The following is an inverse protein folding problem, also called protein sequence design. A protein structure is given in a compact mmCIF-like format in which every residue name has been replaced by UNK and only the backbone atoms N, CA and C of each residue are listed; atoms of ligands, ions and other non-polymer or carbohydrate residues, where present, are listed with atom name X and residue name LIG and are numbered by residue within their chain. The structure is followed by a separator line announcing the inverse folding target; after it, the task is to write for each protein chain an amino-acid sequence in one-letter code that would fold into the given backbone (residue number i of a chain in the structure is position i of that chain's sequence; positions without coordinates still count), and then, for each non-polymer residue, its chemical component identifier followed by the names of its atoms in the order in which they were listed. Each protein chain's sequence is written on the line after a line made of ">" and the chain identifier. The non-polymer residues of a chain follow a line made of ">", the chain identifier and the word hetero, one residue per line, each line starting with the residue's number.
data_IF_141775222039
#
_entry.id   IF_141775222039
#
_cell.length_a   1.000
_cell.length_b   1.000
_cell.length_c   1.000
_cell.angle_alpha   90.00
_cell.angle_beta   90.00
_cell.angle_gamma   90.00
#
_symmetry.space_group_name_H-M   'P 1'
#
loop_
_entity.id
_entity.type
_entity.pdbx_description
1 polymer ?
#
# COMPACT_ATOMS: atom_id res chain seq x y z
N UNK A 1 -10.34 10.24 5.06
CA UNK A 1 -9.89 9.59 5.71
C UNK A 1 -10.19 8.28 6.95
N UNK A 2 -9.63 7.15 6.06
CA UNK A 2 -10.46 5.81 6.35
C UNK A 2 -8.79 5.12 6.47
N UNK A 3 -8.44 4.33 7.64
CA UNK A 3 -7.32 3.48 7.56
C UNK A 3 -7.12 2.13 8.05
N UNK A 4 -6.58 1.34 7.27
CA UNK A 4 -6.90 -0.27 7.55
C UNK A 4 -5.30 -0.42 7.75
N UNK A 5 -5.30 -1.73 8.50
CA UNK A 5 -4.62 -2.21 9.10
C UNK A 5 -4.26 -3.44 9.22
N UNK A 6 -3.01 -4.10 8.26
CA UNK A 6 -2.87 -5.55 7.61
C UNK A 6 -2.49 -6.13 8.28
N UNK A 7 -3.15 -7.47 9.17
CA UNK A 7 -2.88 -8.26 10.16
C UNK A 7 -1.56 -8.84 9.86
N UNK A 8 -0.50 -9.10 10.66
CA UNK A 8 0.95 -9.46 10.25
C UNK A 8 1.02 -11.29 10.15
N UNK A 9 -0.34 -11.98 10.25
CA UNK A 9 -0.46 -13.24 9.88
C UNK A 9 -0.96 -12.83 8.42
N UNK A 10 -1.17 -12.02 7.65
CA UNK A 10 -1.76 -12.04 6.59
C UNK A 10 -0.82 -12.37 5.55
N UNK A 11 -1.09 -13.33 4.87
CA UNK A 11 -0.37 -13.21 3.74
C UNK A 11 -0.36 -12.89 2.30
N UNK A 12 0.52 -12.73 1.36
CA UNK A 12 0.05 -11.61 0.19
C UNK A 12 -1.23 -11.32 -0.49
N UNK A 13 -1.64 -12.79 -1.06
CA UNK A 13 -3.18 -12.71 -1.34
C UNK A 13 -4.11 -11.76 -0.38
N UNK A 14 -4.29 -12.50 0.97
CA UNK A 14 -4.85 -12.17 1.92
C UNK A 14 -4.83 -10.44 2.26
N UNK A 15 -3.45 -9.84 2.66
CA UNK A 15 -3.25 -8.34 2.52
C UNK A 15 -3.77 -7.84 0.93
N UNK A 16 -3.57 -8.21 -0.37
CA UNK A 16 -4.04 -7.86 -1.43
C UNK A 16 -5.82 -7.76 -1.48
N UNK A 17 -6.44 -8.86 -1.33
CA UNK A 17 -7.77 -8.57 -1.09
C UNK A 17 -8.54 -7.38 -0.35
N UNK A 18 -7.48 -7.33 1.13
CA UNK A 18 -7.74 -6.03 1.56
C UNK A 18 -7.65 -4.85 1.58
N UNK A 19 -6.57 -4.76 0.84
CA UNK A 19 -5.90 -3.29 0.43
C UNK A 19 -7.05 -3.18 -0.77
N UNK A 20 -7.67 -4.18 -2.19
CA UNK A 20 -8.45 -3.91 -2.30
C UNK A 20 -10.33 -3.59 -2.59
N UNK A 21 -10.25 -3.99 -1.42
CA UNK A 21 -11.55 -4.00 -0.60
C UNK A 21 -11.74 -2.41 0.03
N UNK A 22 -10.47 -2.03 0.38
CA UNK A 22 -10.42 -0.49 1.02
C UNK A 22 -10.01 0.68 0.50
N UNK A 23 -8.99 0.51 -0.87
CA UNK A 23 -9.03 1.90 -1.88
C UNK A 23 -9.35 1.24 -2.99
N UNK A 24 -9.64 2.64 -4.04
CA UNK A 24 -9.82 2.27 -5.49
C UNK A 24 -9.24 3.29 -6.29
N UNK A 25 -9.09 2.90 -7.86
CA UNK A 25 -8.08 3.45 -8.51
C UNK A 25 -8.72 5.28 -8.51
N UNK A 26 -7.64 5.90 -8.63
CA UNK A 26 -7.75 7.56 -8.45
C UNK A 26 -7.85 7.75 -6.52
N UNK A 27 -7.74 7.01 -6.04
CA UNK A 27 -7.86 7.18 -4.73
C UNK A 27 -6.56 8.12 -4.30
N UNK A 28 -6.24 8.67 -3.33
CA UNK A 28 -4.83 9.27 -2.60
C UNK A 28 -4.63 8.72 -1.29
N UNK A 29 -3.14 7.83 -1.28
CA UNK A 29 -3.32 6.82 -0.03
C UNK A 29 -1.85 7.33 0.72
N UNK A 30 -1.66 6.87 1.48
CA UNK A 30 -1.03 6.89 2.92
C UNK A 30 -0.31 5.14 3.06
N UNK A 31 0.92 4.92 2.74
CA UNK A 31 1.21 3.35 2.95
C UNK A 31 2.70 3.73 4.21
N UNK A 32 2.00 2.77 4.81
CA UNK A 32 3.37 2.28 6.08
C UNK A 32 3.73 0.65 5.72
N UNK A 33 5.34 1.12 6.00
CA UNK A 33 5.61 -0.52 5.35
C UNK A 33 6.27 -1.17 6.57
N UNK A 34 6.78 -2.41 7.01
CA UNK A 34 7.40 -3.02 7.80
C UNK A 34 8.76 -3.44 7.79
N UNK A 35 9.03 -3.98 6.60
CA UNK A 35 9.86 -4.62 5.99
C UNK A 35 10.80 -4.09 5.50
N UNK A 36 12.33 -4.19 6.28
CA UNK A 36 13.58 -3.96 5.92
C UNK A 36 14.31 -2.63 5.01
N UNK A 37 13.90 -2.09 5.86
CA UNK A 37 14.95 -0.91 6.26
C UNK A 37 16.36 -1.93 7.31
N UNK A 38 17.28 -2.49 7.34
CA UNK A 38 18.28 -2.04 8.18
C UNK A 38 18.76 -0.32 8.32
N UNK A 39 18.65 -0.22 9.35
CA UNK A 39 17.68 1.55 10.18
C UNK A 39 17.33 1.89 9.99
N UNK A 40 15.72 1.36 10.75
CA UNK A 40 14.95 2.29 11.60
C UNK A 40 14.57 3.91 10.84
N UNK A 41 13.92 3.34 9.92
CA UNK A 41 13.08 4.28 9.20
C UNK A 41 11.46 3.26 8.53
N UNK A 42 10.69 3.35 9.12
CA UNK A 42 9.34 2.92 8.68
C UNK A 42 9.37 4.15 7.18
N UNK A 43 9.11 3.74 6.15
CA UNK A 43 8.82 4.23 4.73
C UNK A 43 7.78 4.60 4.84
N UNK A 44 7.00 6.21 5.13
CA UNK A 44 5.48 6.79 4.30
C UNK A 44 5.75 7.00 3.14
N UNK A 45 4.95 5.83 2.45
CA UNK A 45 5.02 6.65 0.90
C UNK A 45 3.46 7.00 0.34
N UNK A 46 3.52 8.14 0.16
CA UNK A 46 2.22 8.58 -0.49
C UNK A 46 1.95 8.96 -1.47
N UNK A 47 0.71 8.52 -2.66
CA UNK A 47 0.31 8.33 -3.81
C UNK A 47 -1.10 8.22 -4.27
N UNK A 48 -1.27 8.61 -5.60
CA UNK A 48 -2.54 8.25 -6.12
C UNK A 48 -2.38 6.56 -6.82
N UNK A 49 -3.41 6.24 -6.18
CA UNK A 49 -3.57 4.76 -6.59
C UNK A 49 -3.69 4.96 -8.48
N UNK A 50 -2.96 4.23 -9.15
CA UNK A 50 -3.11 3.92 -10.54
C UNK A 50 -3.53 2.52 -11.02
N UNK A 51 -2.79 1.63 -10.31
CA UNK A 51 -3.14 0.38 -10.76
C UNK A 51 -3.82 -0.59 -9.13
N UNK A 52 -4.22 -2.12 -9.37
CA UNK A 52 -4.39 -2.39 -8.57
C UNK A 52 -3.52 -3.69 -8.86
N UNK A 53 -2.85 -4.04 -8.78
CA UNK A 53 -2.35 -5.55 -9.85
C UNK A 53 -2.38 -6.70 -8.54
N UNK A 54 -2.44 -8.20 -9.05
CA UNK A 54 -2.27 -9.38 -8.10
C UNK A 54 -1.24 -9.27 -7.02
N UNK A 55 0.11 -8.76 -7.30
CA UNK A 55 0.91 -9.27 -6.19
C UNK A 55 1.49 -7.41 -6.03
N UNK A 56 0.74 -6.15 -6.28
CA UNK A 56 1.26 -4.91 -5.93
C UNK A 56 0.26 -3.93 -6.14
N UNK A 57 0.42 -3.02 -5.37
CA UNK A 57 -0.38 -1.64 -5.44
C UNK A 57 0.64 -0.79 -6.02
N UNK A 58 -0.28 -0.18 -7.26
CA UNK A 58 0.65 0.84 -8.14
C UNK A 58 0.38 2.65 -7.72
N UNK A 59 1.26 3.00 -7.40
CA UNK A 59 1.32 4.90 -7.05
C UNK A 59 2.15 5.65 -8.00
N UNK A 60 1.01 6.88 -8.49
CA UNK A 60 1.63 7.56 -9.88
C UNK A 60 2.94 8.29 -8.88
N UNK A 61 3.20 8.36 -7.76
CA UNK A 61 3.94 9.50 -7.65
C UNK A 61 5.37 8.25 -7.56
N UNK A 62 5.18 7.30 -7.71
CA UNK A 62 6.20 5.88 -7.20
C UNK A 62 6.45 5.11 -8.97
N UNK A 63 7.13 5.34 -9.76
CA UNK A 63 7.84 5.21 -11.33
C UNK A 63 7.56 3.25 -11.25
N UNK A 64 6.92 2.67 -11.78
CA UNK A 64 6.84 1.22 -12.31
C UNK A 64 8.58 0.40 -12.32
N UNK A 65 8.79 0.08 -11.58
CA UNK A 65 10.12 -0.77 -11.08
C UNK A 65 10.96 0.03 -9.64
N UNK A 66 10.26 0.71 -9.31
CA UNK A 66 11.21 1.97 -8.07
C UNK A 66 9.64 1.83 -7.16
N UNK A 67 8.75 1.54 -7.67
CA UNK A 67 7.73 2.45 -6.48
C UNK A 67 6.16 1.85 -6.29
N UNK A 68 6.51 0.37 -6.92
CA UNK A 68 5.49 -0.59 -6.51
C UNK A 68 5.63 -1.33 -5.51
N UNK A 69 4.49 -1.13 -4.41
CA UNK A 69 4.30 -1.69 -3.15
C UNK A 69 3.56 -2.90 -3.05
N UNK A 70 4.57 -3.84 -2.52
CA UNK A 70 4.08 -5.42 -2.40
C UNK A 70 2.85 -5.31 -1.39
N UNK A 71 1.99 -6.23 -1.34
CA UNK A 71 0.88 -5.99 -0.50
C UNK A 71 1.34 -7.35 0.93
N UNK A 72 2.30 -7.72 1.03
CA UNK A 72 2.97 -8.56 1.95
C UNK A 72 3.68 -7.31 2.69
N UNK A 73 4.18 -6.28 2.19
CA UNK A 73 5.25 -5.21 2.88
C UNK A 73 4.32 -4.09 3.80
N UNK A 74 2.77 -4.36 3.31
CA UNK A 74 1.97 -3.38 3.99
C UNK A 74 1.75 -3.94 5.23
N UNK A 75 1.84 -2.73 6.11
CA UNK A 75 2.08 -3.10 7.45
C UNK A 75 0.41 -1.96 7.78
N UNK A 76 0.05 -0.63 7.19
CA UNK A 76 -0.94 -0.09 6.93
C UNK A 76 -1.38 0.90 6.00
N UNK A 77 -2.08 1.08 5.46
CA UNK A 77 -2.45 1.89 4.30
C UNK A 77 -3.86 2.57 4.80
N UNK A 78 -3.38 4.30 4.52
CA UNK A 78 -4.65 5.30 4.86
C UNK A 78 -5.08 5.99 3.68
N UNK A 79 -6.38 6.15 3.36
CA UNK A 79 -7.02 6.99 2.50
C UNK A 79 -7.25 8.61 2.48
N UNK A 80 -6.46 9.28 2.38
CA UNK A 80 -6.25 10.70 2.48
C UNK A 80 -7.43 11.00 2.07
N UNK A 81 -7.43 11.69 0.35
CA UNK A 81 -8.43 11.44 -0.67
C UNK A 81 -9.16 10.27 -1.19
N UNK A 82 -10.70 10.27 -1.41
CA UNK A 82 -10.90 9.45 -2.48
C UNK A 82 -11.49 9.80 -3.87
N UNK A 83 -11.69 8.87 -4.68
CA UNK A 83 -11.98 9.65 -5.98
C UNK A 83 -13.76 9.96 -6.07
#
# INVERSE_FOLDING_TARGET
>A
MTELTIPPDADEERAAQLVREHVEVGDVVEVRSEEWADERQNVDVEGTVTALEPGYLELDEQPPGEGSVRYDAIHTISTIDSA
#
